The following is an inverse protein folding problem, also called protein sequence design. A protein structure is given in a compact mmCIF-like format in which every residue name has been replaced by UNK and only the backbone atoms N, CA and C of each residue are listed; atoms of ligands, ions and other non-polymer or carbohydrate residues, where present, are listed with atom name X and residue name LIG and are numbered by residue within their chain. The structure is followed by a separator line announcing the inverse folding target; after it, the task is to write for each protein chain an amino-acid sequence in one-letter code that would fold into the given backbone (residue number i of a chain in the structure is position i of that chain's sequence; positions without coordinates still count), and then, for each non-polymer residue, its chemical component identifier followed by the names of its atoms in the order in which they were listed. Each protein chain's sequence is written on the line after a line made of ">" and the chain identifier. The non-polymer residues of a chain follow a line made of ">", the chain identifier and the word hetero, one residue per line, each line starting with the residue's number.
data_IF_973965068663
#
_entry.id   IF_973965068663
#
_cell.length_a   1.000
_cell.length_b   1.000
_cell.length_c   1.000
_cell.angle_alpha   90.00
_cell.angle_beta   90.00
_cell.angle_gamma   90.00
#
_symmetry.space_group_name_H-M   'P 1'
#
loop_
_entity.id
_entity.type
_entity.pdbx_description
1 polymer ?
#
# COMPACT_ATOMS: atom_id res chain seq x y z
N UNK A 1 -0.61 -8.50 -22.39
CA UNK A 1 -1.83 -8.75 -21.48
C UNK A 1 -2.40 -8.23 -20.19
N UNK A 2 -2.71 -7.46 -19.38
CA UNK A 2 -3.46 -7.26 -18.74
C UNK A 2 -2.77 -7.40 -17.26
N UNK A 3 -2.08 -7.75 -16.33
CA UNK A 3 -2.16 -8.53 -15.30
C UNK A 3 -3.83 -8.70 -14.59
N UNK A 4 -4.04 -9.68 -13.83
CA UNK A 4 -5.24 -9.57 -12.34
C UNK A 4 -5.36 -8.87 -11.68
N UNK A 5 -4.07 -8.25 -11.29
CA UNK A 5 -4.22 -6.88 -10.60
C UNK A 5 -4.65 -5.55 -11.43
N UNK A 6 -4.26 -5.03 -12.30
CA UNK A 6 -4.74 -4.28 -13.36
C UNK A 6 -6.02 -4.28 -13.58
N UNK A 7 -6.15 -5.32 -14.24
CA UNK A 7 -8.01 -5.09 -14.41
C UNK A 7 -8.64 -5.65 -12.88
N UNK A 8 -8.46 -5.84 -11.77
CA UNK A 8 -9.02 -5.15 -11.01
C UNK A 8 -9.35 -3.89 -10.86
N UNK A 9 -8.04 -3.75 -10.94
CA UNK A 9 -7.89 -1.75 -10.89
C UNK A 9 -8.61 -0.51 -11.85
N UNK A 10 -9.10 -1.64 -12.78
CA UNK A 10 -9.82 -0.94 -14.11
C UNK A 10 -11.27 -0.95 -13.24
N UNK A 11 -11.69 -1.91 -13.02
CA UNK A 11 -12.81 -2.54 -12.06
C UNK A 11 -13.17 -1.18 -10.86
N UNK A 12 -11.97 -1.00 -10.18
CA UNK A 12 -12.24 -0.49 -8.69
C UNK A 12 -12.35 1.07 -9.32
N UNK A 13 -11.58 1.19 -9.93
CA UNK A 13 -11.60 3.02 -10.53
C UNK A 13 -12.99 3.23 -11.38
N UNK A 14 -13.43 2.50 -12.01
CA UNK A 14 -15.17 2.32 -12.65
C UNK A 14 -15.93 2.32 -11.53
N UNK A 15 -15.96 1.54 -10.21
CA UNK A 15 -17.04 1.59 -9.77
C UNK A 15 -17.24 2.81 -8.60
N UNK A 16 -16.14 3.92 -8.81
CA UNK A 16 -15.94 5.22 -8.45
C UNK A 16 -16.49 6.39 -9.16
N UNK A 17 -16.23 5.98 -10.97
CA UNK A 17 -16.85 7.13 -11.86
C UNK A 17 -18.36 7.36 -11.87
N UNK A 18 -18.56 8.75 -11.56
CA UNK A 18 -19.93 9.19 -11.70
C UNK A 18 -20.18 9.08 -10.39
N UNK A 19 -20.26 9.05 -9.43
CA UNK A 19 -20.39 7.89 -8.10
C UNK A 19 -19.60 9.45 -6.80
N UNK A 20 -19.55 10.29 -6.87
CA UNK A 20 -18.98 11.24 -6.09
C UNK A 20 -19.48 11.22 -4.61
N UNK A 21 -20.40 10.75 -4.49
CA UNK A 21 -21.22 10.93 -3.31
C UNK A 21 -20.61 9.12 -2.51
N UNK A 22 -20.32 8.25 -3.03
CA UNK A 22 -19.75 7.11 -3.19
C UNK A 22 -17.84 7.06 -2.65
N UNK A 23 -17.17 7.90 -3.64
CA UNK A 23 -16.17 8.69 -3.05
C UNK A 23 -16.16 9.33 -1.44
N UNK A 24 -17.22 10.59 -1.47
CA UNK A 24 -16.85 10.76 -0.32
C UNK A 24 -17.41 10.28 0.98
N UNK A 25 -18.64 9.10 0.78
CA UNK A 25 -19.46 8.47 1.99
C UNK A 25 -17.94 7.07 2.02
N UNK A 26 -17.37 6.16 1.51
CA UNK A 26 -16.26 5.60 1.64
C UNK A 26 -14.92 6.30 2.01
N UNK A 27 -14.39 6.72 1.09
CA UNK A 27 -12.73 6.63 0.91
C UNK A 27 -12.91 7.84 2.18
N UNK A 28 -13.41 9.25 1.85
CA UNK A 28 -13.34 10.17 3.46
C UNK A 28 -13.69 9.80 4.63
N UNK A 29 -14.73 9.10 4.89
CA UNK A 29 -14.64 7.73 6.08
C UNK A 29 -12.91 7.20 6.40
N UNK A 30 -12.52 6.59 5.80
CA UNK A 30 -11.77 5.82 5.81
C UNK A 30 -10.19 7.26 6.25
N UNK A 31 -10.17 8.48 5.25
CA UNK A 31 -9.49 9.05 6.33
C UNK A 31 -9.46 10.20 7.30
N UNK A 32 -10.99 9.70 7.45
CA UNK A 32 -11.41 10.42 8.77
C UNK A 32 -10.77 9.70 10.25
N UNK A 33 -10.92 8.53 9.77
CA UNK A 33 -10.54 7.31 10.71
C UNK A 33 -8.81 7.56 11.89
N UNK A 34 -8.46 8.88 10.67
CA UNK A 34 -6.93 8.66 11.35
C UNK A 34 -7.11 9.33 12.16
N UNK A 35 -8.59 9.99 12.84
CA UNK A 35 -8.54 11.14 14.22
C UNK A 35 -8.67 10.04 15.21
N UNK A 36 -9.15 9.04 14.81
CA UNK A 36 -9.38 7.45 16.24
C UNK A 36 -7.79 7.43 16.74
N UNK A 37 -6.71 6.82 15.45
CA UNK A 37 -5.36 7.10 15.60
C UNK A 37 -4.55 6.54 14.61
N UNK A 38 -2.95 6.87 14.55
CA UNK A 38 -2.56 6.72 13.12
C UNK A 38 -2.06 5.21 13.31
N UNK A 39 -2.24 4.62 13.70
CA UNK A 39 -1.75 2.54 13.90
C UNK A 39 -3.40 2.18 13.36
N UNK A 40 -4.13 2.45 13.57
CA UNK A 40 -5.71 1.62 13.59
C UNK A 40 -6.28 2.36 12.64
N UNK A 41 -5.81 3.37 12.09
CA UNK A 41 -6.80 3.83 10.70
C UNK A 41 -6.09 3.33 9.62
N UNK A 42 -4.88 2.45 9.18
CA UNK A 42 -4.44 1.41 8.42
C UNK A 42 -5.68 0.22 8.79
N UNK A 43 -5.84 -0.22 9.76
CA UNK A 43 -6.50 -1.99 9.87
C UNK A 43 -7.60 -1.33 9.55
N UNK A 44 -8.12 -0.13 9.64
CA UNK A 44 -9.65 0.19 9.57
C UNK A 44 -10.04 0.30 7.89
N UNK A 45 -8.35 0.87 7.36
CA UNK A 45 -8.90 1.07 5.71
C UNK A 45 -8.68 -0.25 5.06
N UNK A 46 -8.12 -0.84 5.50
CA UNK A 46 -8.25 -2.71 5.45
C UNK A 46 -9.70 -3.19 5.21
N UNK A 47 -10.27 -2.94 6.80
CA UNK A 47 -11.31 -3.38 6.86
C UNK A 47 -12.43 -2.91 5.94
N UNK A 48 -12.80 -1.48 5.69
CA UNK A 48 -13.45 -0.87 4.71
C UNK A 48 -13.31 -0.95 3.37
N UNK A 49 -11.88 -0.85 2.84
CA UNK A 49 -12.36 -1.59 1.64
C UNK A 49 -12.37 -3.09 1.00
N UNK A 50 -12.39 -3.91 1.81
CA UNK A 50 -12.92 -5.27 1.95
C UNK A 50 -14.50 -5.32 1.91
N UNK A 51 -14.76 -4.24 2.16
CA UNK A 51 -16.20 -4.07 2.42
C UNK A 51 -16.90 -3.50 1.04
N UNK A 52 -16.41 -2.35 0.43
CA UNK A 52 -16.62 -1.48 -0.41
C UNK A 52 -15.97 -2.52 -1.74
N UNK A 53 -15.21 -3.06 -1.62
CA UNK A 53 -15.43 -3.94 -2.80
C UNK A 53 -16.24 -5.17 -2.73
N UNK A 54 -16.88 -6.12 -2.08
CA UNK A 54 -17.63 -6.85 -1.84
C UNK A 54 -18.99 -6.03 -1.99
N UNK A 55 -19.58 -4.70 -1.65
CA UNK A 55 -20.60 -4.14 -2.28
C UNK A 55 -20.64 -3.68 -3.81
N UNK A 56 -19.11 -2.88 -4.22
CA UNK A 56 -19.13 -2.04 -5.52
C UNK A 56 -18.60 -1.97 -6.15
N UNK A 57 -17.61 -3.33 -6.51
CA UNK A 57 -17.02 -3.67 -7.08
C UNK A 57 -17.60 -4.78 -7.80
N UNK A 58 -17.73 -4.45 -9.29
CA UNK A 58 -18.23 -5.74 -10.03
C UNK A 58 -17.38 -6.80 -11.00
N UNK A 59 -18.07 -7.98 -10.58
CA UNK A 59 -17.07 -9.11 -10.74
C UNK A 59 -16.12 -9.35 -9.53
N UNK A 60 -15.76 -8.72 -8.30
CA UNK A 60 -14.87 -8.82 -7.76
C UNK A 60 -15.58 -9.30 -6.12
N UNK A 61 -15.06 -10.07 -5.34
CA UNK A 61 -14.83 -10.10 -4.34
C UNK A 61 -13.75 -9.74 -3.02
N UNK A 62 -13.99 -9.79 -1.91
CA UNK A 62 -12.60 -9.34 -1.09
C UNK A 62 -12.77 -10.24 -0.06
N UNK A 63 -11.49 -10.71 0.80
CA UNK A 63 -11.50 -11.21 2.32
C UNK A 63 -9.80 -10.30 3.14
N UNK A 64 -10.69 -9.80 3.96
CA UNK A 64 -9.21 -9.54 4.86
C UNK A 64 -8.91 -10.35 5.26
N UNK A 65 -7.19 -10.50 5.28
CA UNK A 65 -6.24 -10.87 5.94
C UNK A 65 -5.75 -11.06 7.74
N UNK A 66 -6.99 -11.10 8.12
CA UNK A 66 -6.33 -10.95 9.74
C UNK A 66 -6.22 -12.01 10.06
N UNK A 67 -5.25 -11.96 11.13
CA UNK A 67 -4.41 -12.61 12.02
C UNK A 67 -5.46 -14.07 12.91
N UNK A 68 -6.65 -14.76 12.10
CA UNK A 68 -6.85 -15.92 12.90
C UNK A 68 -7.01 -16.90 11.61
N UNK A 69 -6.39 -18.22 12.79
CA UNK A 69 -6.32 -19.21 12.46
C UNK A 69 -6.29 -20.51 11.00
N UNK A 70 -6.28 -20.07 9.98
CA UNK A 70 -6.39 -21.45 8.81
C UNK A 70 -5.75 -20.64 7.46
N UNK A 71 -4.67 -19.83 7.56
CA UNK A 71 -4.32 -19.17 6.20
C UNK A 71 -2.80 -18.89 6.82
N UNK A 72 -1.63 -19.51 6.79
CA UNK A 72 -0.49 -18.93 6.44
C UNK A 72 -0.45 -18.15 5.50
N UNK A 73 0.08 -16.74 5.58
CA UNK A 73 0.36 -15.43 5.02
C UNK A 73 1.54 -16.10 3.56
N UNK A 74 0.81 -15.89 2.59
CA UNK A 74 2.51 -16.11 1.53
C UNK A 74 3.08 -15.23 1.53
N UNK A 75 2.13 -13.86 1.33
CA UNK A 75 3.23 -12.81 1.48
C UNK A 75 2.87 -11.26 2.78
N UNK A 76 2.98 -9.79 2.41
CA UNK A 76 2.73 -8.73 3.08
C UNK A 76 0.87 -8.14 2.89
N UNK A 77 0.51 -9.29 2.00
CA UNK A 77 -1.18 -8.96 1.84
C UNK A 77 -1.94 -8.42 3.14
N UNK A 78 -2.97 -7.72 2.86
CA UNK A 78 -3.47 -7.26 3.44
C UNK A 78 -5.19 -7.41 3.47
N UNK A 79 -5.26 -7.94 1.94
CA UNK A 79 -6.79 -8.34 1.39
C UNK A 79 -6.43 -9.20 0.84
N UNK A 80 -7.16 -10.04 -0.24
CA UNK A 80 -7.29 -11.28 -1.00
C UNK A 80 -8.63 -10.72 -1.89
N UNK A 81 -8.18 -10.08 -3.14
CA UNK A 81 -9.69 -9.81 -4.45
C UNK A 81 -9.75 -11.12 -5.09
N UNK A 82 -10.86 -11.69 -5.16
CA UNK A 82 -11.35 -12.76 -5.89
C UNK A 82 -12.02 -12.16 -6.84
N UNK A 83 -11.30 -12.65 -8.12
CA UNK A 83 -12.19 -12.61 -9.67
C UNK A 83 -13.09 -13.57 -9.40
N UNK A 84 -14.26 -12.98 -9.36
CA UNK A 84 -15.59 -14.14 -9.66
C UNK A 84 -15.86 -14.81 -10.56
N UNK A 85 -15.26 -14.72 -12.04
CA UNK A 85 -15.46 -14.85 -12.85
C UNK A 85 -14.30 -16.45 -13.01
N UNK A 86 -13.25 -16.15 -13.10
CA UNK A 86 -11.88 -16.65 -13.39
C UNK A 86 -11.56 -17.47 -11.82
N UNK A 87 -12.21 -16.81 -10.66
CA UNK A 87 -12.36 -17.63 -9.50
C UNK A 87 -9.99 -17.46 -9.03
N UNK A 88 -9.31 -16.49 -9.48
CA UNK A 88 -7.75 -15.75 -9.11
C UNK A 88 -8.39 -15.42 -7.83
N UNK A 89 -7.11 -15.76 -7.06
CA UNK A 89 -7.03 -14.88 -6.04
C UNK A 89 -5.76 -13.71 -6.56
N UNK A 90 -6.01 -12.08 -5.64
CA UNK A 90 -5.13 -11.27 -6.00
C UNK A 90 -4.68 -10.73 -4.20
N UNK A 91 -3.30 -11.31 -4.04
CA UNK A 91 -3.43 -10.66 -2.97
C UNK A 91 -3.12 -9.43 -2.78
N UNK A 92 -3.25 -8.38 -2.67
CA UNK A 92 -2.74 -6.96 -1.96
C UNK A 92 -2.53 -6.20 -0.84
N UNK A 93 -1.43 -5.38 -0.36
CA UNK A 93 -1.46 -4.90 0.84
C UNK A 93 -2.13 -3.23 0.21
N UNK A 94 -2.38 -2.83 1.09
CA UNK A 94 -3.42 -1.65 1.67
C UNK A 94 -1.95 -0.98 2.18
N UNK A 95 -2.18 0.40 1.66
CA UNK A 95 -1.16 1.27 2.71
C UNK A 95 -1.93 2.71 2.59
N UNK A 96 -2.15 3.08 3.91
CA UNK A 96 -2.43 4.04 3.97
C UNK A 96 -1.75 5.23 4.71
N UNK A 97 -1.55 6.54 4.21
CA UNK A 97 -0.01 7.28 4.40
C UNK A 97 -0.44 8.60 4.00
N UNK A 98 0.29 9.52 4.83
CA UNK A 98 0.29 11.07 4.27
C UNK A 98 1.17 10.80 3.34
N UNK A 99 1.06 12.44 2.03
CA UNK A 99 1.90 12.17 1.36
C UNK A 99 3.80 12.19 2.29
N UNK A 100 4.57 11.48 0.91
CA UNK A 100 6.07 11.60 1.69
C UNK A 100 6.52 9.98 0.83
N UNK A 101 7.51 9.53 2.21
CA UNK A 101 8.34 8.22 1.98
C UNK A 101 7.19 7.05 1.84
N UNK A 102 6.83 6.34 1.18
CA UNK A 102 6.18 4.71 0.95
C UNK A 102 6.76 4.08 1.14
N UNK A 103 6.64 3.26 1.68
CA UNK A 103 7.15 1.42 1.86
C UNK A 103 6.35 0.21 1.35
N UNK A 104 6.75 0.24 0.41
CA UNK A 104 6.85 -0.75 -0.97
C UNK A 104 6.62 -2.40 -0.35
N UNK A 105 7.45 -2.72 0.23
CA UNK A 105 8.30 -4.07 0.63
C UNK A 105 8.87 -3.71 2.37
N UNK A 106 8.43 -4.64 3.16
CA UNK A 106 9.34 -5.17 4.50
C UNK A 106 10.58 -5.95 4.46
N UNK A 107 10.26 -6.62 3.58
CA UNK A 107 11.65 -7.45 3.13
C UNK A 107 12.05 -8.11 4.17
N UNK A 108 11.25 -9.00 4.96
CA UNK A 108 12.22 -9.47 6.37
C UNK A 108 13.04 -10.01 6.24
N UNK A 109 13.23 -11.23 5.47
CA UNK A 109 14.68 -11.40 5.20
C UNK A 109 15.73 -10.69 5.02
N UNK A 110 15.84 -9.48 5.03
CA UNK A 110 16.93 -8.27 4.18
C UNK A 110 17.68 -8.55 2.94
N UNK A 111 17.15 -9.48 2.29
CA UNK A 111 18.01 -10.29 1.39
C UNK A 111 18.50 -9.29 0.24
N UNK A 112 17.19 -8.43 -0.33
CA UNK A 112 17.56 -6.97 -1.36
C UNK A 112 18.76 -6.05 -0.61
N UNK A 113 18.86 -5.74 0.75
CA UNK A 113 19.90 -4.91 1.16
C UNK A 113 21.46 -5.79 0.84
N UNK A 114 20.77 -6.82 1.37
CA UNK A 114 22.21 -7.76 2.07
C UNK A 114 23.34 -7.81 0.46
N UNK A 115 21.96 -8.60 -0.64
CA UNK A 115 22.67 -8.07 -2.19
C UNK A 115 23.32 -7.37 -3.05
N UNK A 116 22.52 -5.86 -2.69
CA UNK A 116 23.11 -4.77 -2.75
C UNK A 116 24.33 -4.54 -2.16
N UNK A 117 24.59 -4.73 -0.69
CA UNK A 117 26.01 -4.47 -0.17
C UNK A 117 26.94 -5.19 -0.97
N UNK A 118 26.79 -6.52 -1.44
CA UNK A 118 27.77 -7.71 -1.97
C UNK A 118 28.07 -7.05 -3.18
N UNK A 119 27.21 -6.52 -4.21
CA UNK A 119 27.48 -6.13 -5.33
C UNK A 119 27.50 -4.81 -5.86
N UNK A 120 27.69 -3.95 -5.04
CA UNK A 120 27.62 -2.25 -5.47
C UNK A 120 28.59 -1.65 -4.20
N UNK A 121 27.99 -2.43 -3.33
CA UNK A 121 29.17 -1.99 -1.77
C UNK A 121 28.65 -0.96 -1.56
N UNK A 122 29.68 0.44 -1.11
CA UNK A 122 29.86 1.26 -0.83
C UNK A 122 29.85 2.47 -1.95
N UNK A 123 29.69 2.19 -3.44
CA UNK A 123 29.99 2.60 -4.15
C UNK A 123 28.45 3.08 -5.21
N UNK A 124 29.01 3.02 -6.63
CA UNK A 124 27.78 3.07 -7.36
C UNK A 124 27.58 2.31 -8.55
N UNK A 125 26.94 2.24 -8.70
CA UNK A 125 26.60 1.31 -10.65
C UNK A 125 25.64 2.03 -11.60
N UNK A 126 26.31 2.43 -12.81
CA UNK A 126 25.72 2.91 -14.01
C UNK A 126 25.88 2.10 -15.17
N UNK A 127 26.26 1.04 -15.00
CA UNK A 127 26.33 0.02 -16.29
C UNK A 127 24.59 -0.22 -16.35
N UNK A 128 24.33 -0.37 -16.87
CA UNK A 128 23.19 -0.80 -17.71
C UNK A 128 22.85 -2.64 -17.66
N UNK A 129 23.85 -3.22 -18.45
CA UNK A 129 24.00 -4.80 -18.03
C UNK A 129 24.05 -5.16 -16.65
N UNK A 130 24.81 -4.36 -15.69
CA UNK A 130 25.23 -4.59 -14.21
C UNK A 130 23.63 -4.19 -13.37
N UNK A 131 23.16 -3.19 -13.77
CA UNK A 131 21.76 -2.97 -13.02
C UNK A 131 20.57 -3.80 -13.85
N UNK A 132 20.41 -4.17 -14.96
CA UNK A 132 19.50 -5.30 -15.23
C UNK A 132 19.70 -6.21 -14.61
N UNK A 133 21.15 -6.96 -14.30
CA UNK A 133 21.78 -8.14 -13.36
C UNK A 133 21.17 -8.63 -12.13
N UNK A 134 21.09 -7.04 -11.31
CA UNK A 134 20.93 -6.55 -9.84
C UNK A 134 19.07 -7.16 -9.75
N UNK A 135 18.73 -6.36 -10.50
CA UNK A 135 17.11 -6.08 -10.80
C UNK A 135 16.52 -7.53 -11.22
N UNK A 136 17.01 -7.94 -12.17
CA UNK A 136 16.31 -9.92 -11.94
C UNK A 136 17.02 -10.63 -10.69
N UNK A 137 17.73 -10.05 -10.30
CA UNK A 137 17.83 -11.32 -9.01
C UNK A 137 16.55 -11.49 -8.03
N UNK A 138 16.11 -12.67 -7.43
CA UNK A 138 15.06 -13.20 -6.85
C UNK A 138 14.31 -12.10 -6.01
N UNK A 139 15.71 -11.87 -5.11
CA UNK A 139 15.42 -10.77 -3.86
C UNK A 139 14.31 -9.92 -4.47
N UNK A 140 14.78 -9.17 -5.64
CA UNK A 140 13.56 -8.24 -6.23
C UNK A 140 12.81 -8.61 -7.08
N UNK A 141 12.86 -9.70 -7.58
CA UNK A 141 11.58 -10.56 -8.09
C UNK A 141 10.65 -10.97 -7.30
N UNK A 142 10.47 -11.08 -6.11
CA UNK A 142 9.67 -11.60 -5.11
C UNK A 142 8.76 -10.47 -4.66
N UNK A 143 9.11 -9.03 -4.94
CA UNK A 143 8.21 -8.11 -4.84
C UNK A 143 7.53 -8.00 -5.83
N UNK A 144 7.53 -8.67 -6.70
CA UNK A 144 6.69 -8.79 -7.75
C UNK A 144 5.27 -9.35 -7.35
N UNK A 145 5.40 -10.46 -7.01
CA UNK A 145 4.39 -10.97 -6.08
C UNK A 145 2.86 -10.47 -4.84
N UNK A 146 3.00 -9.29 -4.56
CA UNK A 146 2.45 -8.60 -3.78
C UNK A 146 1.58 -7.44 -4.56
N UNK A 147 0.86 -6.92 -5.12
CA UNK A 147 0.07 -5.72 -5.24
C UNK A 147 -0.09 -4.72 -3.86
N UNK A 148 0.44 -3.75 -4.35
CA UNK A 148 0.26 -2.41 -3.11
C UNK A 148 -0.31 -1.42 -3.66
N UNK A 149 -1.69 -1.10 -3.14
CA UNK A 149 -2.51 -0.26 -3.34
C UNK A 149 -2.23 1.03 -1.97
N UNK A 150 -2.02 2.28 -2.81
CA UNK A 150 -1.75 3.01 -1.53
C UNK A 150 -2.64 4.10 -1.39
N UNK A 151 -3.69 4.40 -0.07
CA UNK A 151 -4.37 5.58 0.04
C UNK A 151 -3.60 6.41 0.40
N UNK A 152 -3.46 7.80 -0.53
CA UNK A 152 -2.40 8.95 0.15
C UNK A 152 -3.57 9.74 0.27
N UNK A 153 -3.18 10.81 1.62
CA UNK A 153 -4.17 11.58 1.76
C UNK A 153 -3.09 13.22 2.01
N UNK A 154 -3.58 14.26 2.25
CA UNK A 154 -3.06 15.56 2.75
C UNK A 154 -4.12 16.17 3.63
N UNK A 155 -3.37 16.28 5.20
CA UNK A 155 -3.86 16.93 6.16
C UNK A 155 -4.54 18.26 5.93
N UNK A 156 -3.69 18.93 5.65
CA UNK A 156 -3.36 20.49 5.72
C UNK A 156 -4.94 20.91 4.60
N UNK A 157 -4.52 20.21 3.38
CA UNK A 157 -5.66 20.26 2.42
C UNK A 157 -6.44 19.27 2.00
N UNK A 158 -6.63 18.43 2.95
CA UNK A 158 -8.08 17.20 3.39
C UNK A 158 -8.44 16.81 1.67
N UNK A 159 -7.21 16.71 1.94
CA UNK A 159 -6.86 15.90 -0.06
C UNK A 159 -6.58 14.30 -0.27
N UNK A 160 -7.53 13.94 -1.07
CA UNK A 160 -6.78 12.61 -1.39
C UNK A 160 -6.69 11.94 -2.59
N UNK A 161 -5.99 10.72 -2.63
CA UNK A 161 -5.39 10.04 -3.98
C UNK A 161 -4.71 8.62 -4.11
N UNK A 162 -5.57 7.92 -4.64
CA UNK A 162 -5.57 6.48 -4.93
C UNK A 162 -4.59 6.20 -5.83
N UNK A 163 -3.42 5.76 -5.65
CA UNK A 163 -2.03 5.63 -6.18
C UNK A 163 -1.30 4.23 -6.62
N UNK A 164 -1.27 3.88 -7.79
CA UNK A 164 -0.34 2.72 -7.76
C UNK A 164 1.26 2.97 -8.66
N UNK A 165 1.93 2.38 -7.98
CA UNK A 165 3.63 2.26 -8.29
C UNK A 165 3.54 1.15 -9.28
N UNK A 166 4.01 2.09 -10.59
CA UNK A 166 4.08 1.29 -11.90
C UNK A 166 5.82 0.63 -12.00
N UNK A 167 6.02 -0.61 -10.96
CA UNK A 167 7.20 -1.45 -10.54
C UNK A 167 8.10 -1.74 -11.91
N UNK A 168 6.87 -2.28 -12.92
CA UNK A 168 7.71 -2.83 -13.73
C UNK A 168 8.51 -1.69 -14.95
N UNK A 169 7.87 -0.60 -15.07
CA UNK A 169 8.42 0.85 -15.55
C UNK A 169 9.37 1.30 -14.68
N UNK A 170 9.12 1.36 -13.53
CA UNK A 170 10.09 2.10 -12.67
C UNK A 170 11.80 1.47 -12.97
N UNK A 171 11.49 -0.54 -12.94
CA UNK A 171 12.76 -0.94 -13.34
C UNK A 171 13.37 -0.77 -14.27
N UNK A 172 12.65 -0.55 -15.69
CA UNK A 172 13.33 -0.58 -16.93
C UNK A 172 13.70 0.94 -16.81
N UNK A 173 13.29 1.99 -16.05
CA UNK A 173 14.09 3.26 -16.03
C UNK A 173 14.97 3.51 -15.23
N UNK A 174 15.49 2.38 -14.34
CA UNK A 174 16.60 2.67 -13.91
C UNK A 174 18.17 2.30 -14.50
N UNK A 175 18.82 3.97 -14.37
CA UNK A 175 20.07 4.18 -14.97
C UNK A 175 20.86 4.23 -13.93
N UNK A 176 20.52 4.42 -12.52
CA UNK A 176 21.96 4.67 -11.66
C UNK A 176 21.83 3.87 -10.18
N UNK A 177 22.15 3.10 -9.70
CA UNK A 177 22.06 2.44 -8.29
C UNK A 177 23.44 3.39 -7.20
N UNK A 178 23.02 4.09 -6.29
CA UNK A 178 23.77 4.79 -5.50
C UNK A 178 23.60 4.33 -4.11
N UNK A 179 24.84 4.16 -3.47
CA UNK A 179 25.00 4.16 -1.82
C UNK A 179 25.02 5.27 -1.45
N UNK A 180 24.30 5.47 -0.52
CA UNK A 180 24.44 6.57 0.40
C UNK A 180 24.55 6.46 2.21
N UNK A 181 25.78 6.72 2.60
CA UNK A 181 26.24 7.06 3.82
C UNK A 181 25.25 7.07 4.98
N UNK A 182 25.52 6.46 6.17
CA UNK A 182 24.70 6.97 7.34
C UNK A 182 25.24 8.41 7.01
N UNK A 183 24.35 9.67 7.41
CA UNK A 183 24.78 10.74 7.72
C UNK A 183 24.21 11.08 9.33
N UNK A 184 24.50 12.13 9.85
CA UNK A 184 23.99 13.02 11.39
C UNK A 184 22.63 13.43 10.80
N UNK A 185 21.83 13.19 11.58
CA UNK A 185 20.45 13.94 12.18
C UNK A 185 20.08 14.19 12.78
N UNK A 186 20.14 15.64 13.35
CA UNK A 186 20.56 16.19 15.24
C UNK A 186 21.25 15.23 16.34
N UNK A 187 20.91 14.79 17.05
CA UNK A 187 21.20 13.61 17.93
C UNK A 187 21.69 11.79 17.63
N UNK A 188 20.57 12.39 16.14
CA UNK A 188 20.13 10.77 15.38
C UNK A 188 21.28 9.84 14.26
N UNK A 189 21.94 9.00 13.79
CA UNK A 189 22.52 8.73 12.93
C UNK A 189 21.10 8.26 11.91
N UNK A 190 21.37 8.39 10.63
CA UNK A 190 20.67 7.85 9.80
C UNK A 190 21.24 6.22 9.35
N UNK A 191 20.24 5.51 8.28
CA UNK A 191 20.96 4.64 8.10
C UNK A 191 21.50 4.29 6.69
N UNK A 192 22.14 3.54 6.76
CA UNK A 192 22.54 3.30 5.10
C UNK A 192 21.44 2.53 4.09
N UNK A 193 21.31 3.67 2.86
CA UNK A 193 20.57 3.29 1.78
C UNK A 193 21.02 2.80 0.36
N UNK A 194 20.64 1.98 -0.42
CA UNK A 194 21.20 1.96 -1.68
C UNK A 194 19.46 2.96 -2.20
N UNK A 195 20.05 3.94 -3.34
CA UNK A 195 18.98 5.03 -4.33
C UNK A 195 19.10 4.28 -5.70
N UNK A 196 17.76 4.46 -6.27
CA UNK A 196 17.88 4.10 -7.27
C UNK A 196 17.30 5.54 -8.72
N UNK A 197 18.13 5.44 -9.41
CA UNK A 197 17.92 7.05 -10.29
C UNK A 197 17.28 6.75 -11.89
N UNK A 198 16.64 7.27 -12.67
CA UNK A 198 16.53 7.33 -13.80
C UNK A 198 18.08 7.79 -14.49
N UNK A 199 17.40 8.06 -15.74
CA UNK A 199 18.19 9.04 -16.96
C UNK A 199 18.52 10.27 -16.64
N UNK A 200 18.12 10.79 -15.93
CA UNK A 200 17.74 12.53 -15.75
C UNK A 200 18.38 12.60 -14.54
N UNK A 201 18.49 11.41 -13.58
CA UNK A 201 19.21 11.75 -12.24
C UNK A 201 18.13 11.68 -11.08
N UNK A 202 16.98 11.79 -11.68
CA UNK A 202 15.88 11.72 -10.80
C UNK A 202 15.29 10.33 -10.29
N UNK A 203 14.28 10.60 -8.49
CA UNK A 203 14.77 9.67 -7.91
C UNK A 203 13.79 8.56 -8.03
N UNK A 204 13.69 7.44 -8.30
CA UNK A 204 12.69 6.23 -8.78
C UNK A 204 11.92 5.33 -7.11
N UNK A 205 13.20 5.14 -6.91
CA UNK A 205 12.83 4.43 -5.55
C UNK A 205 14.26 4.03 -4.47
N UNK A 206 14.13 3.75 -3.66
CA UNK A 206 15.17 2.99 -2.53
C UNK A 206 15.32 1.75 -1.66
N UNK A 207 16.37 1.14 -1.43
CA UNK A 207 16.17 -0.18 -0.87
C UNK A 207 16.88 0.47 0.54
N UNK A 208 16.37 0.86 1.59
CA UNK A 208 16.98 0.59 3.26
C UNK A 208 17.22 -0.20 4.14
N UNK A 209 17.99 0.09 4.74
CA UNK A 209 18.71 -0.99 5.45
C UNK A 209 17.87 -1.07 6.92
N UNK A 210 17.73 -3.14 7.33
CA UNK A 210 17.31 -3.28 8.02
C UNK A 210 17.70 -4.75 8.37
N UNK A 211 17.94 -5.25 9.65
CA UNK A 211 18.48 -6.95 9.95
C UNK A 211 17.20 -7.13 10.73
N UNK A 212 16.82 -8.75 11.04
CA UNK A 212 15.86 -8.99 11.56
C UNK A 212 15.52 -7.96 13.10
N UNK A 213 16.00 -7.61 13.16
CA UNK A 213 16.05 -6.90 14.45
C UNK A 213 15.85 -5.17 14.64
N UNK A 214 16.02 -4.62 12.97
CA UNK A 214 15.59 -3.53 12.81
C UNK A 214 14.04 -3.09 12.73
N UNK A 215 13.48 -2.04 12.78
CA UNK A 215 12.17 -1.61 12.42
C UNK A 215 11.46 -2.11 11.24
N UNK A 216 10.46 -2.34 11.41
CA UNK A 216 9.53 -2.88 10.32
C UNK A 216 9.17 -1.68 9.34
N UNK A 217 9.80 -0.77 9.70
CA UNK A 217 8.99 0.95 9.10
C UNK A 217 10.61 1.07 8.80
N UNK A 218 11.84 0.33 9.07
CA UNK A 218 12.87 1.11 8.45
C UNK A 218 13.72 0.20 7.04
N UNK A 219 13.27 -1.05 7.12
CA UNK A 219 13.63 -2.09 6.23
C UNK A 219 12.97 -1.90 4.65
N UNK A 220 13.68 -2.80 3.71
CA UNK A 220 12.81 -3.30 2.78
C UNK A 220 13.07 -2.15 1.19
N UNK A 221 12.26 -2.07 0.57
CA UNK A 221 12.20 -1.53 -0.47
C UNK A 221 10.82 -0.36 0.24
N UNK A 222 11.42 1.49 -0.19
CA UNK A 222 10.75 2.30 0.03
C UNK A 222 10.65 3.16 -1.39
N UNK A 223 9.30 4.08 -1.73
CA UNK A 223 9.85 5.30 -2.51
C UNK A 223 9.32 6.52 -1.98
N UNK A 224 8.80 7.37 -2.19
CA UNK A 224 8.52 8.69 -2.22
C UNK A 224 7.06 9.25 -2.93
N UNK A 225 6.09 9.16 -2.38
CA UNK A 225 5.33 9.49 -3.22
C UNK A 225 5.01 11.00 -4.38
N UNK A 226 5.74 11.79 -3.87
CA UNK A 226 5.94 13.31 -4.52
C UNK A 226 7.11 12.70 -5.37
N UNK A 227 8.72 12.89 -4.48
CA UNK A 227 9.84 12.69 -5.76
C UNK A 227 9.57 12.16 -6.43
N UNK A 228 8.50 10.44 -6.62
CA UNK A 228 8.93 9.69 -7.65
C UNK A 228 7.64 9.83 -8.81
N UNK A 229 6.71 10.92 -8.18
CA UNK A 229 5.28 10.82 -9.32
C UNK A 229 5.29 10.53 -10.42
N UNK A 230 6.00 10.39 -11.41
CA UNK A 230 6.29 9.92 -12.60
C UNK A 230 6.12 8.51 -12.71
N UNK A 231 6.51 7.70 -11.59
CA UNK A 231 6.28 5.74 -11.44
C UNK A 231 5.39 5.91 -10.79
N UNK A 232 4.20 6.97 -10.20
CA UNK A 232 2.81 6.52 -10.02
C UNK A 232 1.81 6.84 -11.41
N UNK A 233 0.89 5.78 -11.05
CA UNK A 233 -0.04 5.63 -11.97
C UNK A 233 -1.52 6.14 -10.62
N UNK A 234 -2.34 7.26 -11.34
CA UNK A 234 -2.80 8.06 -10.59
C UNK A 234 -4.25 7.37 -10.88
N UNK A 235 -5.11 6.41 -9.84
CA UNK A 235 -6.40 6.08 -10.12
C UNK A 235 -7.52 7.10 -9.58
N UNK A 236 -7.53 7.75 -8.58
CA UNK A 236 -8.60 8.75 -7.55
C UNK A 236 -7.72 9.92 -7.46
N UNK A 237 -8.47 10.53 -7.52
CA UNK A 237 -8.21 11.87 -6.16
C UNK A 237 -9.14 12.83 -6.46
N UNK A 238 -9.54 13.12 -4.63
CA UNK A 238 -10.72 13.98 -4.61
C UNK A 238 -10.15 14.64 -3.29
N UNK A 239 -11.17 15.62 -2.75
CA UNK A 239 -11.30 16.24 -1.34
C UNK A 239 -11.88 15.08 -0.33
N UNK A 240 -12.35 15.17 0.58
CA UNK A 240 -12.73 14.65 1.96
C UNK A 240 -12.85 15.72 2.98
N UNK A 241 -13.92 15.18 3.46
CA UNK A 241 -14.53 16.09 4.99
C UNK A 241 -14.28 15.14 6.23
N UNK A 242 -14.40 15.64 6.94
CA UNK A 242 -14.13 14.67 8.76
C UNK A 242 -15.08 14.73 8.87
N UNK A 243 -15.83 13.00 9.07
CA UNK A 243 -16.95 12.87 9.56
C UNK A 243 -16.94 12.38 10.66
N UNK A 244 -17.18 13.36 11.38
CA UNK A 244 -17.37 13.54 12.91
C UNK A 244 -18.46 12.42 13.52
N UNK A 245 -19.63 12.66 12.93
CA UNK A 245 -20.92 11.21 12.78
C UNK A 245 -20.28 10.03 12.68
N UNK A 246 -19.68 9.50 12.31
CA UNK A 246 -18.97 8.42 11.56
C UNK A 246 -18.20 8.13 13.40
N UNK A 247 -17.03 8.94 13.27
CA UNK A 247 -16.11 9.06 14.53
C UNK A 247 -17.04 8.92 15.91
N UNK A 248 -17.74 9.16 15.89
CA UNK A 248 -18.75 9.37 17.32
C UNK A 248 -19.16 8.00 17.50
N UNK A 249 -19.45 7.85 16.16
CA UNK A 249 -20.35 6.50 16.37
C UNK A 249 -19.55 5.04 16.58
N UNK A 250 -18.66 5.29 16.04
CA UNK A 250 -17.92 3.67 16.44
C UNK A 250 -17.07 3.97 17.56
N UNK A 251 -17.02 5.15 18.55
CA UNK A 251 -16.14 5.59 20.21
C UNK A 251 -18.07 5.42 20.42
N UNK A 252 -19.21 4.85 20.26
CA UNK A 252 -20.41 4.68 20.78
C UNK A 252 -20.20 3.41 20.98
N UNK A 253 -20.26 2.60 19.80
CA UNK A 253 -20.32 1.19 19.53
C UNK A 253 -19.23 0.36 20.33
N UNK A 254 -18.14 0.74 20.62
CA UNK A 254 -16.93 0.41 20.98
C UNK A 254 -17.38 -0.22 22.65
N UNK A 255 -18.37 1.01 23.39
CA UNK A 255 -18.94 0.96 25.04
C UNK A 255 -20.17 0.06 24.82
N UNK A 256 -21.13 -0.13 23.49
CA UNK A 256 -22.57 -0.53 23.62
C UNK A 256 -22.25 -2.54 23.46
N UNK A 257 -23.32 -2.99 24.34
CA UNK A 257 -23.50 -4.55 23.97
C UNK A 257 -23.91 -4.61 22.96
N UNK A 258 -24.03 -6.01 22.58
CA UNK A 258 -23.98 -7.09 21.66
C UNK A 258 -25.08 -6.85 20.74
N UNK A 259 -26.64 -6.54 21.46
CA UNK A 259 -27.97 -6.56 21.36
C UNK A 259 -28.27 -5.46 20.24
N UNK A 260 -27.09 -4.39 20.81
CA UNK A 260 -27.13 -2.79 20.06
C UNK A 260 -26.32 -2.83 18.66
N UNK A 261 -25.15 -3.99 19.15
CA UNK A 261 -24.36 -3.76 17.68
C UNK A 261 -25.01 -4.75 16.87
N UNK A 262 -26.23 -5.87 16.89
CA UNK A 262 -27.07 -6.48 16.01
C UNK A 262 -28.25 -5.77 15.80
N UNK A 263 -28.87 -4.57 16.36
CA UNK A 263 -30.02 -3.67 16.03
C UNK A 263 -29.13 -2.89 15.10
N UNK A 264 -28.06 -2.43 15.06
CA UNK A 264 -27.45 -1.50 14.40
C UNK A 264 -27.21 -2.35 12.86
N UNK A 265 -26.87 -3.28 12.63
CA UNK A 265 -26.45 -4.06 11.55
C UNK A 265 -27.34 -5.08 11.06
N UNK A 266 -28.66 -4.82 11.26
CA UNK A 266 -30.10 -4.51 10.41
C UNK A 266 -30.29 -3.32 9.92
N UNK A 267 -29.43 -2.38 9.75
CA UNK A 267 -29.78 -0.99 9.11
C UNK A 267 -28.51 -1.04 7.56
N UNK A 268 -28.16 -2.26 7.72
CA UNK A 268 -27.12 -1.78 6.79
C UNK A 268 -26.60 -2.85 5.59
N UNK A 269 -26.91 -2.62 4.00
CA UNK A 269 -26.99 -3.39 2.90
C UNK A 269 -26.31 -4.72 3.14
N UNK A 270 -26.89 -6.21 2.67
CA UNK A 270 -25.95 -7.12 2.61
C UNK A 270 -24.64 -7.18 1.34
N UNK A 271 -23.63 -7.93 2.16
CA UNK A 271 -22.32 -7.81 1.35
C UNK A 271 -22.40 -9.52 0.45
N UNK A 272 -22.07 -8.74 -0.89
CA UNK A 272 -21.77 -10.40 -1.65
C UNK A 272 -21.04 -11.70 -0.75
N UNK A 273 -20.13 -11.24 0.23
CA UNK A 273 -19.74 -12.36 1.04
C UNK A 273 -19.98 -11.92 2.49
N UNK A 274 -20.37 -12.71 3.52
CA UNK A 274 -20.19 -12.21 4.59
C UNK A 274 -18.90 -12.03 5.03
N UNK A 275 -19.27 -10.18 5.04
CA UNK A 275 -18.20 -9.71 6.30
C UNK A 275 -17.49 -10.11 7.10
N UNK A 276 -16.86 -10.94 7.43
CA UNK A 276 -16.39 -12.18 8.51
C UNK A 276 -14.57 -11.53 8.39
N UNK A 277 -14.53 -11.06 9.01
CA UNK A 277 -13.41 -11.33 10.58
C UNK A 277 -13.82 -13.10 11.06
#
# INVERSE_FOLDING_TARGET
>A
MATPFENFLVKFEESFKGKKSIIYSVLANIFSMRIIGNKTHGDLAEIALTEYINQFVDGFSAKHTGKEKFRAKEFEEDIRVKNLETKEEIPISIKTYGSGPLQLSTNKDSSMFSYLRKVVRDGEITSLPEIKKILSNPCFADFSGVNVLPLIYTEKGMSFKVIVFELKQAYEAVRHIKFIEPRKLGKKMTFPIYKFYDSKGEYIFEVRYGDVKANALQRGMWTHTENAQSHFKQLLSGSYELNEPLINLISKILVSPKEKHEEILKLFPKSKEKSVI
#
